data_IF_355017002488
#
_entry.id   IF_355017002488
#
_cell.length_a   1.000
_cell.length_b   1.000
_cell.length_c   1.000
_cell.angle_alpha   90.00
_cell.angle_beta   90.00
_cell.angle_gamma   90.00
#
_symmetry.space_group_name_H-M   'P 1'
#
loop_
_entity.id
_entity.type
_entity.pdbx_description
1 polymer ?
#
# COMPACT_ATOMS: atom_id res chain seq x y z
N UNK A 1 13.54 16.34 -35.79
CA UNK A 1 12.48 16.12 -35.95
C UNK A 1 12.59 14.55 -36.01
N UNK A 2 12.48 13.73 -34.61
CA UNK A 2 12.21 12.76 -34.24
C UNK A 2 11.19 12.30 -34.38
N UNK A 3 9.74 12.07 -34.94
CA UNK A 3 8.75 11.31 -34.53
C UNK A 3 8.58 9.72 -34.01
N UNK A 4 8.67 9.98 -31.90
CA UNK A 4 8.71 8.90 -31.78
C UNK A 4 6.97 8.07 -32.08
N UNK A 5 7.27 7.23 -32.24
CA UNK A 5 6.09 6.38 -32.44
C UNK A 5 5.20 5.62 -31.47
N UNK A 6 3.92 6.76 -31.79
CA UNK A 6 2.42 6.17 -30.71
C UNK A 6 2.38 4.66 -31.13
N UNK A 7 3.01 3.99 -29.77
CA UNK A 7 2.21 1.98 -30.07
C UNK A 7 1.04 1.99 -30.32
N UNK A 8 0.66 1.83 -31.99
CA UNK A 8 -0.96 1.43 -32.37
C UNK A 8 -1.56 0.51 -31.25
N UNK A 9 -1.05 -0.44 -30.37
CA UNK A 9 -1.62 -1.08 -29.31
C UNK A 9 -2.38 -0.16 -28.26
N UNK A 10 -2.15 1.02 -27.88
CA UNK A 10 -2.18 1.73 -26.61
C UNK A 10 -4.06 2.54 -26.80
N UNK A 11 -4.21 2.75 -28.57
CA UNK A 11 -5.39 3.02 -28.64
C UNK A 11 -6.94 1.85 -28.86
N UNK A 12 -6.46 0.98 -28.49
CA UNK A 12 -7.07 -0.72 -28.58
C UNK A 12 -7.99 -0.73 -26.98
N UNK A 13 -6.85 -0.33 -26.37
CA UNK A 13 -6.84 -1.28 -25.15
C UNK A 13 -8.09 -0.39 -24.56
N UNK A 14 -7.98 1.43 -23.80
CA UNK A 14 -8.88 1.91 -23.33
C UNK A 14 -10.22 2.14 -23.87
N UNK A 15 -10.31 1.75 -25.45
CA UNK A 15 -11.11 2.09 -26.65
C UNK A 15 -12.77 1.77 -25.79
N UNK A 16 -13.83 2.49 -26.24
CA UNK A 16 -14.75 2.04 -25.53
C UNK A 16 -15.33 2.01 -23.84
N UNK A 17 -14.46 1.97 -22.99
CA UNK A 17 -14.41 2.05 -21.48
C UNK A 17 -14.67 3.30 -20.93
N UNK A 18 -15.37 3.60 -20.40
CA UNK A 18 -15.84 4.57 -18.88
C UNK A 18 -14.48 4.75 -18.29
N UNK A 19 -13.60 5.64 -18.70
CA UNK A 19 -12.27 5.35 -17.69
C UNK A 19 -11.56 6.79 -18.10
N UNK A 20 -11.18 7.14 -16.96
CA UNK A 20 -9.85 8.52 -17.76
C UNK A 20 -8.16 7.84 -17.65
N UNK A 21 -7.74 8.42 -18.86
CA UNK A 21 -6.49 8.03 -18.91
C UNK A 21 -5.32 8.79 -18.80
N UNK A 22 -4.53 8.78 -17.98
CA UNK A 22 -3.30 10.16 -18.22
C UNK A 22 -2.12 8.99 -19.02
N UNK A 23 -1.48 9.04 -20.58
CA UNK A 23 -0.50 8.24 -20.67
C UNK A 23 0.83 9.25 -20.37
N UNK A 24 2.12 8.53 -20.08
CA UNK A 24 3.30 8.84 -19.53
C UNK A 24 3.38 9.67 -18.11
N UNK A 25 2.59 8.96 -17.30
CA UNK A 25 1.94 9.16 -16.43
C UNK A 25 2.96 9.42 -15.11
N UNK A 26 3.30 10.78 -14.83
CA UNK A 26 4.12 10.85 -13.40
C UNK A 26 3.87 10.08 -12.37
N UNK A 27 4.69 9.33 -11.68
CA UNK A 27 4.23 8.04 -10.82
C UNK A 27 4.71 9.16 -9.04
N UNK A 28 5.97 10.21 -9.33
CA UNK A 28 6.41 10.42 -8.14
C UNK A 28 4.91 11.43 -7.10
N UNK A 29 4.41 12.02 -8.09
CA UNK A 29 3.01 12.98 -7.62
C UNK A 29 2.07 11.86 -6.41
N UNK A 30 2.21 10.81 -6.93
CA UNK A 30 1.48 9.46 -5.91
C UNK A 30 1.82 8.56 -5.12
N UNK A 31 3.30 8.88 -4.97
CA UNK A 31 4.41 8.16 -3.89
C UNK A 31 4.66 9.18 -2.57
N UNK A 32 4.61 8.19 -1.20
CA UNK A 32 5.03 9.14 -0.44
C UNK A 32 6.68 9.61 -0.25
N UNK A 33 7.16 8.62 -0.95
CA UNK A 33 8.58 9.12 -1.60
C UNK A 33 8.94 10.57 -1.96
N UNK A 34 8.15 10.42 -2.92
CA UNK A 34 7.71 12.05 -3.93
C UNK A 34 8.55 11.78 -5.29
N UNK A 35 9.24 10.88 -5.03
CA UNK A 35 10.52 10.32 -6.32
C UNK A 35 9.68 8.99 -7.09
N UNK A 36 10.10 9.14 -8.83
CA UNK A 36 9.77 7.88 -9.47
C UNK A 36 9.63 8.46 -10.93
N UNK A 37 9.76 7.61 -12.03
CA UNK A 37 9.53 7.89 -13.10
C UNK A 37 7.95 7.88 -13.11
N UNK A 38 7.82 7.52 -14.74
CA UNK A 38 6.42 7.63 -15.21
C UNK A 38 6.13 6.24 -15.02
N UNK A 39 4.30 6.22 -15.42
CA UNK A 39 3.85 4.80 -16.07
C UNK A 39 3.28 5.02 -17.10
N UNK A 40 3.56 4.18 -18.56
CA UNK A 40 2.90 4.00 -19.84
C UNK A 40 1.92 4.37 -19.69
N UNK A 41 0.67 4.22 -18.81
CA UNK A 41 -0.76 4.77 -18.88
C UNK A 41 -1.16 4.66 -17.25
N UNK A 42 -1.47 5.78 -16.72
CA UNK A 42 -2.54 5.38 -15.26
C UNK A 42 -3.64 5.68 -15.85
N UNK A 43 -4.34 4.97 -15.26
CA UNK A 43 -6.24 4.56 -15.40
C UNK A 43 -6.84 4.84 -14.43
N UNK A 44 -8.01 5.54 -14.24
CA UNK A 44 -8.77 5.53 -13.56
C UNK A 44 -10.05 4.74 -13.84
N UNK A 45 -11.12 3.79 -13.71
CA UNK A 45 -11.93 2.78 -14.14
C UNK A 45 -13.14 3.70 -13.21
N UNK A 46 -14.49 3.72 -13.78
CA UNK A 46 -15.60 4.93 -13.05
C UNK A 46 -16.54 3.91 -13.08
N UNK A 47 -16.26 2.59 -13.23
CA UNK A 47 -17.04 1.52 -12.74
C UNK A 47 -16.55 0.22 -12.73
N UNK A 48 -16.96 -0.62 -11.46
CA UNK A 48 -16.73 -2.15 -11.91
C UNK A 48 -16.50 -2.75 -13.45
N UNK A 49 -17.57 -2.72 -13.85
CA UNK A 49 -17.55 -3.04 -15.69
C UNK A 49 -16.62 -2.50 -16.32
N UNK A 50 -15.83 -1.55 -16.30
CA UNK A 50 -15.09 -0.93 -17.02
C UNK A 50 -13.43 -1.54 -16.25
N UNK A 51 -13.71 -1.52 -15.10
CA UNK A 51 -12.04 -2.23 -14.85
C UNK A 51 -12.00 -3.33 -15.21
N UNK A 52 -13.08 -4.62 -14.78
CA UNK A 52 -12.99 -5.87 -15.85
C UNK A 52 -12.64 -6.22 -16.84
N UNK A 53 -13.49 -5.53 -17.85
CA UNK A 53 -13.23 -4.99 -19.50
C UNK A 53 -11.86 -4.46 -19.72
N UNK A 54 -11.13 -3.84 -18.97
CA UNK A 54 -9.79 -3.23 -18.76
C UNK A 54 -8.87 -4.26 -18.71
N UNK A 55 -9.24 -5.15 -17.48
CA UNK A 55 -8.05 -6.14 -17.11
C UNK A 55 -8.26 -7.44 -18.06
N UNK A 56 -9.60 -7.93 -18.79
CA UNK A 56 -9.57 -8.78 -19.47
C UNK A 56 -8.89 -8.27 -21.01
N UNK A 57 -8.96 -7.09 -21.15
CA UNK A 57 -7.91 -6.78 -22.65
C UNK A 57 -6.48 -6.47 -22.22
N UNK A 58 -5.94 -6.16 -20.92
CA UNK A 58 -4.50 -6.49 -20.32
C UNK A 58 -4.41 -8.18 -20.46
N UNK A 59 -4.90 -8.66 -20.06
CA UNK A 59 -4.41 -10.26 -19.81
C UNK A 59 -4.13 -10.76 -21.38
N UNK A 60 -5.34 -10.17 -22.59
CA UNK A 60 -5.39 -10.60 -23.80
C UNK A 60 -4.12 -10.37 -24.39
N UNK A 61 -3.46 -8.91 -23.79
CA UNK A 61 -2.06 -8.71 -24.88
C UNK A 61 -1.08 -8.47 -23.80
N UNK A 62 -0.89 -9.29 -22.86
CA UNK A 62 0.16 -9.74 -22.20
C UNK A 62 0.59 -7.85 -21.40
N UNK A 63 -0.14 -7.12 -21.45
CA UNK A 63 0.21 -5.97 -21.12
C UNK A 63 0.25 -6.03 -19.47
N UNK A 64 1.02 -6.02 -18.92
CA UNK A 64 1.29 -5.58 -17.35
C UNK A 64 0.70 -4.78 -16.73
N UNK A 65 -0.12 -5.10 -15.35
CA UNK A 65 -0.99 -4.31 -14.45
C UNK A 65 -0.49 -3.90 -13.26
N UNK A 66 -0.45 -2.66 -12.61
CA UNK A 66 0.00 -2.53 -11.13
C UNK A 66 -1.31 -2.11 -10.73
N UNK A 67 -1.81 -1.73 -9.40
CA UNK A 67 -2.30 -1.26 -8.74
C UNK A 67 -2.07 -0.53 -7.94
N UNK A 68 -2.05 0.70 -7.90
CA UNK A 68 -1.99 2.20 -7.31
C UNK A 68 -2.83 2.31 -6.25
N UNK A 69 -2.87 2.07 -4.55
CA UNK A 69 -3.21 2.62 -3.74
C UNK A 69 -2.92 4.19 -3.23
N UNK A 70 -2.69 4.11 -2.20
CA UNK A 70 -1.97 5.62 -1.74
C UNK A 70 -0.75 5.62 -2.01
N UNK A 71 0.41 5.11 -1.97
CA UNK A 71 1.49 4.65 -2.39
C UNK A 71 2.13 5.08 -1.06
N UNK A 72 2.31 4.65 -0.22
CA UNK A 72 2.96 4.87 0.99
C UNK A 72 3.63 3.52 1.31
N UNK A 73 3.57 2.30 0.94
CA UNK A 73 4.42 1.24 0.50
C UNK A 73 5.26 0.83 -0.56
N UNK A 74 5.85 2.08 -1.30
CA UNK A 74 5.86 1.91 -2.82
C UNK A 74 7.23 2.96 -3.24
N UNK A 75 8.52 2.43 -4.07
CA UNK A 75 8.95 2.96 -4.50
C UNK A 75 9.07 3.00 -6.32
N UNK A 76 9.23 4.20 -6.56
CA UNK A 76 9.11 3.77 -8.14
C UNK A 76 10.42 3.95 -9.05
N UNK A 77 10.95 2.90 -9.93
CA UNK A 77 12.14 3.03 -10.74
C UNK A 77 12.16 4.63 -11.33
N UNK A 78 13.66 5.04 -11.23
CA UNK A 78 13.58 6.31 -11.72
C UNK A 78 13.33 6.26 -13.33
N UNK A 79 13.23 5.41 -13.95
CA UNK A 79 12.84 5.06 -15.56
C UNK A 79 11.62 4.72 -15.87
N UNK A 80 10.86 4.56 -14.47
CA UNK A 80 9.17 4.47 -14.70
C UNK A 80 9.16 2.76 -14.72
N UNK A 81 8.17 2.58 -15.26
CA UNK A 81 7.32 1.21 -15.46
C UNK A 81 6.73 1.06 -16.57
N UNK A 82 6.41 -0.24 -17.16
CA UNK A 82 5.97 -0.64 -18.30
C UNK A 82 4.51 -0.81 -17.83
N UNK A 83 3.61 -0.43 -18.73
CA UNK A 83 2.23 -1.24 -18.72
C UNK A 83 1.34 -0.27 -18.14
N UNK A 84 0.17 -0.79 -17.44
CA UNK A 84 -1.29 -0.53 -17.30
C UNK A 84 -1.22 -0.07 -15.29
N UNK A 85 -0.89 1.37 -15.01
CA UNK A 85 -1.58 1.45 -13.62
C UNK A 85 -2.64 1.54 -13.22
N UNK A 86 -3.36 1.06 -12.49
CA UNK A 86 -4.79 1.31 -12.04
C UNK A 86 -4.54 2.13 -10.65
N UNK A 87 -6.13 2.99 -10.68
CA UNK A 87 -6.17 3.70 -9.42
C UNK A 87 -7.57 4.01 -9.22
N UNK A 88 -8.56 3.55 -8.40
CA UNK A 88 -9.59 3.56 -7.53
C UNK A 88 -9.96 4.93 -6.93
N UNK A 89 -10.07 5.71 -7.84
CA UNK A 89 -10.92 6.82 -6.90
C UNK A 89 -12.20 7.44 -7.58
N UNK A 90 -12.73 6.63 -8.23
CA UNK A 90 -14.02 6.76 -8.91
C UNK A 90 -15.01 6.70 -7.35
N UNK A 91 -16.21 7.53 -7.34
CA UNK A 91 -17.22 6.91 -6.16
C UNK A 91 -17.71 5.41 -5.81
N UNK A 92 -18.14 4.98 -6.61
CA UNK A 92 -18.35 3.30 -6.77
C UNK A 92 -17.09 2.49 -5.75
N UNK A 93 -15.53 3.33 -5.99
CA UNK A 93 -14.60 2.20 -5.40
C UNK A 93 -14.20 2.88 -3.78
N UNK A 94 -14.81 4.09 -3.51
CA UNK A 94 -14.43 4.91 -2.50
C UNK A 94 -15.76 5.27 -1.45
N UNK A 95 -16.78 5.08 -1.78
CA UNK A 95 -17.97 5.13 -0.85
C UNK A 95 -17.92 3.98 0.11
N UNK A 96 -18.31 4.68 1.52
CA UNK A 96 -18.46 3.94 2.90
C UNK A 96 -20.19 4.09 2.78
N UNK A 97 -20.75 2.56 3.18
CA UNK A 97 -21.94 2.29 3.81
C UNK A 97 -21.84 1.60 5.04
N UNK A 98 -22.76 2.55 5.63
CA UNK A 98 -22.55 1.90 7.35
C UNK A 98 -23.93 1.02 7.23
N UNK A 99 -23.64 0.00 8.24
CA UNK A 99 -24.87 -0.92 8.22
C UNK A 99 -25.10 -1.44 7.11
N UNK A 100 -24.03 -1.92 6.27
CA UNK A 100 -24.49 -2.42 5.48
C UNK A 100 -25.17 -3.78 5.05
N UNK A 101 -26.37 -4.61 3.85
CA UNK A 101 -26.38 -5.99 4.33
C UNK A 101 -27.61 -5.69 5.28
N UNK A 102 -28.15 -4.57 5.66
CA UNK A 102 -29.06 -4.14 7.13
C UNK A 102 -28.53 -4.60 8.40
N UNK A 103 -27.19 -4.99 8.58
CA UNK A 103 -26.97 -5.69 9.90
C UNK A 103 -25.95 -4.44 10.52
N UNK A 104 -26.61 -4.43 11.25
CA UNK A 104 -25.49 -3.18 12.50
C UNK A 104 -23.93 -3.80 12.49
N UNK A 105 -23.12 -2.61 12.53
CA UNK A 105 -22.07 -3.05 12.43
C UNK A 105 -21.44 -3.85 11.33
N UNK A 106 -22.09 -3.95 10.56
CA UNK A 106 -21.39 -3.98 8.97
C UNK A 106 -21.42 -2.48 8.24
N UNK A 107 -19.88 -2.24 7.76
CA UNK A 107 -19.48 -1.19 7.13
C UNK A 107 -18.83 -1.91 5.78
N UNK A 108 -19.92 -1.58 4.65
CA UNK A 108 -19.47 -1.57 3.23
C UNK A 108 -18.28 -0.43 2.91
N UNK A 109 -16.98 -0.79 2.36
CA UNK A 109 -15.71 -0.01 2.30
C UNK A 109 -15.65 -0.21 0.98
N UNK A 110 -15.26 0.95 -0.04
CA UNK A 110 -14.54 0.96 -1.20
C UNK A 110 -13.24 0.43 -1.35
N UNK A 111 -12.97 -0.01 -1.61
CA UNK A 111 -11.31 -0.89 -1.75
C UNK A 111 -10.12 0.72 -2.30
N UNK A 112 -10.30 1.69 -2.60
CA UNK A 112 -9.64 2.92 -3.06
C UNK A 112 -9.87 3.76 -2.07
N UNK A 113 -10.89 3.64 -1.10
CA UNK A 113 -11.66 4.37 -0.12
C UNK A 113 -10.18 4.88 1.17
N UNK A 114 -9.69 5.96 1.14
CA UNK A 114 -8.19 6.63 1.91
C UNK A 114 -9.07 5.71 3.78
N UNK A 115 -7.63 4.71 4.17
CA UNK A 115 -8.17 4.12 5.14
C UNK A 115 -8.16 5.07 6.54
N UNK A 116 -7.74 6.11 6.74
CA UNK A 116 -7.63 7.20 7.43
C UNK A 116 -9.02 8.15 7.80
N UNK A 117 -9.72 8.36 6.63
CA UNK A 117 -10.96 9.03 6.39
C UNK A 117 -12.15 7.50 7.17
N UNK A 118 -11.86 6.63 6.65
CA UNK A 118 -12.87 5.39 6.81
C UNK A 118 -12.72 5.55 8.64
N UNK A 119 -11.49 4.82 8.94
CA UNK A 119 -11.45 5.16 10.70
C UNK A 119 -11.91 6.97 11.11
N UNK A 120 -11.99 7.59 10.48
CA UNK A 120 -12.79 9.07 10.92
C UNK A 120 -14.36 8.70 11.35
N UNK A 121 -14.78 8.28 10.14
CA UNK A 121 -15.93 8.19 9.50
C UNK A 121 -16.71 6.85 10.58
N UNK A 122 -16.42 5.77 11.08
CA UNK A 122 -16.64 4.85 11.46
C UNK A 122 -16.62 4.92 13.25
N UNK A 123 -15.22 6.08 13.23
CA UNK A 123 -15.32 6.61 15.25
C UNK A 123 -16.82 7.71 15.19
N UNK A 124 -16.86 7.99 14.25
CA UNK A 124 -17.91 9.34 14.47
C UNK A 124 -19.35 8.21 13.98
N UNK A 125 -19.62 7.87 13.84
CA UNK A 125 -20.38 6.81 14.17
C UNK A 125 -20.50 5.45 15.22
N UNK A 126 -19.90 6.20 16.14
CA UNK A 126 -19.54 4.41 17.69
C UNK A 126 -19.18 3.61 17.27
N UNK A 127 -18.58 3.46 16.24
CA UNK A 127 -17.86 2.30 15.56
C UNK A 127 -16.65 1.75 15.74
N UNK A 128 -15.99 1.13 16.51
CA UNK A 128 -14.68 0.61 17.03
C UNK A 128 -14.11 -0.65 16.04
N UNK A 129 -13.03 -1.09 16.21
CA UNK A 129 -12.06 -2.09 15.65
C UNK A 129 -11.42 -1.19 14.71
N UNK A 130 -10.94 -0.41 14.15
CA UNK A 130 -10.22 0.23 12.91
C UNK A 130 -9.37 0.93 13.78
N UNK A 131 -9.33 1.31 14.88
CA UNK A 131 -8.30 2.49 16.27
C UNK A 131 -6.82 2.00 15.69
N UNK A 132 -6.46 0.01 15.99
CA UNK A 132 -5.05 0.05 15.68
C UNK A 132 -4.30 0.37 14.46
N UNK A 133 -5.02 0.74 13.38
CA UNK A 133 -4.64 1.23 12.51
C UNK A 133 -4.43 2.56 11.87
N UNK A 134 -4.63 3.25 12.89
CA UNK A 134 -4.53 4.82 12.71
C UNK A 134 -3.11 4.88 12.68
N UNK A 135 -3.27 6.05 11.79
CA UNK A 135 -1.83 6.70 11.28
C UNK A 135 -1.10 5.71 10.47
N UNK A 136 -1.92 4.65 9.90
CA UNK A 136 -1.19 3.70 8.76
C UNK A 136 -2.00 4.65 7.46
N UNK A 137 -1.04 5.08 6.71
CA UNK A 137 -1.29 5.69 5.19
C UNK A 137 -1.66 4.74 4.49
N UNK A 138 -3.08 4.19 3.77
CA UNK A 138 -3.36 3.48 2.77
C UNK A 138 -4.83 3.54 2.39
N UNK A 139 -4.60 3.00 1.12
CA UNK A 139 -6.21 3.06 0.47
C UNK A 139 -6.61 2.00 1.30
N UNK A 140 -8.01 1.14 1.42
CA UNK A 140 -8.77 0.08 2.36
C UNK A 140 -7.86 -1.12 1.59
N UNK A 141 -8.18 -0.94 -0.04
CA UNK A 141 -7.73 -2.34 -0.96
C UNK A 141 -6.35 -2.68 -0.43
N UNK A 142 -5.54 -1.65 -0.25
CA UNK A 142 -4.00 -1.16 0.13
C UNK A 142 -3.59 -2.07 1.22
N UNK A 143 -4.28 -2.04 2.06
CA UNK A 143 -4.30 -2.44 3.77
C UNK A 143 -4.56 -3.54 3.84
N UNK A 144 -6.08 -4.02 3.18
CA UNK A 144 -6.24 -5.35 2.90
C UNK A 144 -5.46 -6.35 2.13
N UNK A 145 -4.26 -5.70 0.92
CA UNK A 145 -3.56 -7.18 0.37
C UNK A 145 -1.97 -6.86 1.12
N UNK A 146 -1.74 -6.24 2.53
CA UNK A 146 -0.55 -6.05 3.31
C UNK A 146 -0.81 -6.52 4.44
N UNK A 147 -2.57 -6.83 5.25
CA UNK A 147 -2.54 -6.83 6.24
C UNK A 147 -1.84 -6.12 7.34
N UNK A 148 -2.41 -4.46 6.85
CA UNK A 148 -1.59 -3.23 7.27
C UNK A 148 -1.84 -3.87 8.52
N UNK A 149 -1.24 -3.22 9.66
CA UNK A 149 -1.08 -3.54 11.19
C UNK A 149 0.36 -2.94 12.18
N UNK A 150 0.03 -3.17 12.95
CA UNK A 150 0.96 -2.79 14.16
C UNK A 150 1.06 -3.95 15.44
N UNK A 151 1.28 -3.08 16.28
CA UNK A 151 1.38 -3.02 17.96
C UNK A 151 0.15 -3.55 18.10
N UNK A 152 -1.05 -2.76 17.85
CA UNK A 152 -2.19 -2.43 18.45
C UNK A 152 -3.20 -3.57 17.41
N UNK A 153 -2.82 -4.10 16.87
CA UNK A 153 -3.83 -5.17 15.85
C UNK A 153 -3.58 -5.09 14.11
N UNK A 154 -4.39 -5.71 13.61
CA UNK A 154 -4.37 -5.12 11.76
C UNK A 154 -5.65 -5.76 11.15
N UNK A 155 -5.72 -5.06 10.33
CA UNK A 155 -7.18 -5.25 8.97
C UNK A 155 -7.71 -6.10 9.18
N UNK A 156 -7.18 -7.33 9.20
CA UNK A 156 -7.21 -8.89 8.81
C UNK A 156 -8.38 -9.22 10.01
N UNK A 157 -8.06 -8.59 11.50
CA UNK A 157 -9.34 -8.75 12.67
C UNK A 157 -10.63 -8.27 12.22
N UNK A 158 -10.51 -7.11 11.42
CA UNK A 158 -12.20 -7.03 11.30
C UNK A 158 -12.60 -7.10 10.17
N UNK A 159 -12.46 -7.42 9.18
CA UNK A 159 -12.12 -8.18 7.33
C UNK A 159 -13.24 -8.91 8.13
N UNK A 160 -14.58 -9.08 7.28
CA UNK A 160 -15.82 -9.75 7.31
C UNK A 160 -15.60 -10.79 5.89
N UNK A 161 -15.95 -9.66 4.66
CA UNK A 161 -15.53 -9.77 3.38
C UNK A 161 -15.02 -9.28 2.53
N UNK A 162 -14.42 -9.79 1.38
CA UNK A 162 -13.58 -8.94 0.44
C UNK A 162 -14.02 -9.38 -1.33
N UNK A 163 -14.51 -8.54 -2.13
CA UNK A 163 -14.75 -8.01 -3.59
C UNK A 163 -13.62 -8.10 -4.12
N UNK A 164 -12.81 -9.11 -4.95
CA UNK A 164 -11.91 -7.82 -6.32
C UNK A 164 -12.39 -8.95 -7.32
N UNK A 165 -11.22 -8.18 -8.31
CA UNK A 165 -11.29 -8.54 -9.51
C UNK A 165 -10.15 -9.00 -10.04
N UNK A 166 -10.09 -10.44 -10.65
CA UNK A 166 -8.92 -10.86 -10.98
C UNK A 166 -8.19 -10.47 -12.27
N UNK A 167 -6.94 -10.46 -12.20
CA UNK A 167 -6.31 -10.30 -13.59
C UNK A 167 -6.91 -10.45 -14.76
N UNK A 168 -7.46 -11.75 -14.87
CA UNK A 168 -8.34 -12.11 -16.13
C UNK A 168 -9.90 -10.97 -16.22
N UNK A 169 -9.98 -10.35 -15.05
CA UNK A 169 -11.05 -9.33 -15.12
C UNK A 169 -12.43 -10.35 -14.37
N UNK A 170 -12.80 -11.15 -14.49
CA UNK A 170 -13.70 -11.36 -13.32
C UNK A 170 -13.71 -11.36 -11.87
N UNK A 171 -15.05 -10.93 -11.38
CA UNK A 171 -15.41 -10.67 -10.10
C UNK A 171 -15.42 -11.84 -8.77
N UNK A 172 -14.97 -11.82 -8.27
CA UNK A 172 -14.79 -12.46 -6.91
C UNK A 172 -14.91 -11.75 -5.50
N UNK A 173 -16.11 -12.85 -4.67
CA UNK A 173 -16.27 -12.54 -3.49
C UNK A 173 -15.71 -13.81 -2.32
N UNK A 174 -14.92 -13.10 -1.45
CA UNK A 174 -13.80 -13.96 -0.43
C UNK A 174 -14.62 -13.61 0.80
N UNK A 175 -15.61 -14.64 1.52
CA UNK A 175 -15.65 -14.74 3.04
C UNK A 175 -14.85 -14.55 3.86
N UNK A 176 -14.65 -14.45 5.07
CA UNK A 176 -14.02 -14.20 6.21
C UNK A 176 -13.02 -15.51 6.25
N UNK A 177 -13.77 -16.24 6.20
CA UNK A 177 -12.85 -17.95 6.50
C UNK A 177 -12.32 -18.42 5.38
N UNK A 178 -12.20 -18.38 4.39
CA UNK A 178 -11.51 -18.51 2.90
C UNK A 178 -10.35 -17.10 2.77
N UNK A 179 -9.99 -16.45 3.79
CA UNK A 179 -9.34 -15.82 4.00
C UNK A 179 -8.27 -16.04 4.90
N UNK A 180 -6.91 -16.24 4.75
CA UNK A 180 -5.86 -16.57 5.55
C UNK A 180 -4.89 -14.88 5.60
N UNK A 181 -5.05 -14.38 6.84
CA UNK A 181 -4.39 -13.35 7.62
C UNK A 181 -3.05 -13.91 7.93
N UNK A 182 -2.10 -13.22 7.32
CA UNK A 182 -0.79 -12.99 7.96
C UNK A 182 0.39 -12.43 8.28
N UNK A 183 1.22 -12.43 9.12
CA UNK A 183 2.42 -11.12 9.15
C UNK A 183 2.55 -10.47 7.50
N UNK A 184 1.80 -9.44 7.37
CA UNK A 184 2.01 -8.54 6.20
C UNK A 184 1.56 -9.43 4.67
N UNK A 185 0.85 -9.95 4.69
CA UNK A 185 0.34 -10.63 3.82
C UNK A 185 -0.62 -11.32 3.94
N UNK A 186 -1.59 -11.47 3.03
CA UNK A 186 -3.10 -12.13 2.62
C UNK A 186 -2.54 -13.08 1.27
N UNK A 187 -3.69 -14.79 1.92
CA UNK A 187 -3.58 -15.70 0.81
C UNK A 187 -4.77 -14.95 -0.44
N UNK A 188 -5.17 -13.91 -0.56
CA UNK A 188 -6.26 -13.40 -1.80
C UNK A 188 -6.05 -13.58 -2.80
N UNK A 189 -6.51 -13.72 -4.18
CA UNK A 189 -6.36 -14.34 -5.25
C UNK A 189 -5.47 -12.79 -5.83
N UNK A 190 -4.65 -13.08 -6.77
CA UNK A 190 -3.85 -11.64 -7.44
C UNK A 190 -5.10 -11.37 -8.46
N UNK A 191 -4.90 -10.06 -8.06
CA UNK A 191 -5.79 -8.83 -8.73
C UNK A 191 -6.07 -7.82 -8.05
N UNK A 192 -7.18 -6.71 -7.83
CA UNK A 192 -7.77 -5.50 -7.78
C UNK A 192 -8.51 -5.83 -6.65
N UNK A 193 -8.77 -5.23 -5.08
CA UNK A 193 -9.37 -5.75 -4.37
C UNK A 193 -10.18 -3.85 -4.57
N UNK A 194 -11.64 -4.51 -4.77
CA UNK A 194 -12.69 -3.33 -4.97
C UNK A 194 -13.50 -2.68 -3.96
N UNK A 195 -13.74 -3.48 -3.02
CA UNK A 195 -14.69 -3.23 -2.06
C UNK A 195 -13.76 -4.13 -0.49
N UNK A 196 -14.42 -4.24 0.09
CA UNK A 196 -14.38 -5.29 1.42
C UNK A 196 -16.07 -4.66 2.31
N UNK A 197 -16.46 -5.73 3.24
CA UNK A 197 -17.33 -5.64 4.62
C UNK A 197 -16.36 -5.75 5.50
N UNK A 198 -16.61 -4.88 6.44
CA UNK A 198 -16.15 -4.65 7.92
C UNK A 198 -16.80 -5.11 8.94
N UNK A 199 -16.25 -6.17 10.22
CA UNK A 199 -17.43 -6.46 11.00
C UNK A 199 -16.70 -5.40 11.79
N UNK A 200 -17.42 -4.21 12.45
CA UNK A 200 -17.21 -3.20 13.56
C UNK A 200 -18.25 -3.38 14.69
N UNK A 201 -17.86 -2.74 16.05
CA UNK A 201 -18.14 -3.02 16.95
C UNK A 201 -19.05 -1.55 17.18
N UNK A 202 -20.18 -1.93 18.10
CA UNK A 202 -20.58 -0.26 18.71
C UNK A 202 -19.56 -0.01 19.99
N UNK A 203 -19.37 1.11 20.18
CA UNK A 203 -18.18 1.91 21.24
C UNK A 203 -18.61 3.26 21.58
N UNK A 204 -17.71 3.15 22.77
CA UNK A 204 -18.06 4.76 23.69
C UNK A 204 -17.11 5.96 22.96
N UNK A 205 -17.68 6.67 22.28
CA UNK A 205 -17.03 7.66 21.45
C UNK A 205 -16.00 8.24 22.37
N UNK A 206 -16.42 8.78 23.61
CA UNK A 206 -15.24 9.20 24.32
C UNK A 206 -13.77 8.44 24.36
N UNK A 207 -14.14 6.89 24.47
CA UNK A 207 -13.27 5.43 24.48
C UNK A 207 -12.30 5.37 23.39
N UNK A 208 -12.98 5.37 22.28
CA UNK A 208 -12.47 5.88 21.30
C UNK A 208 -11.36 6.79 20.72
N UNK A 209 -11.80 8.31 20.78
CA UNK A 209 -11.42 9.19 20.67
C UNK A 209 -10.15 9.25 21.64
N UNK A 210 -10.32 8.64 23.16
CA UNK A 210 -8.82 8.79 24.10
C UNK A 210 -8.08 7.87 22.93
N UNK A 211 -8.77 6.79 22.74
CA UNK A 211 -7.75 5.73 22.17
C UNK A 211 -7.06 5.92 21.14
N UNK A 212 -7.87 6.67 20.19
CA UNK A 212 -7.35 7.67 18.39
C UNK A 212 -5.87 8.77 19.22
N UNK A 213 -5.80 9.19 20.42
CA UNK A 213 -5.31 10.24 20.66
C UNK A 213 -4.03 9.50 21.22
N UNK A 214 -3.88 8.53 22.21
CA UNK A 214 -3.17 8.02 22.50
C UNK A 214 -1.84 6.75 21.27
N UNK A 215 -2.39 6.45 20.59
CA UNK A 215 -2.04 5.80 18.98
C UNK A 215 -1.44 6.53 18.63
N UNK A 216 -1.93 7.75 18.05
CA UNK A 216 -1.62 9.16 17.29
C UNK A 216 -0.33 9.67 18.03
N UNK A 217 -0.15 9.80 19.22
CA UNK A 217 0.76 10.30 20.22
C UNK A 217 2.30 9.53 20.04
N UNK A 218 1.96 8.22 20.66
CA UNK A 218 2.54 7.30 20.27
C UNK A 218 3.41 7.02 18.96
N UNK A 219 2.66 6.84 17.68
CA UNK A 219 3.25 7.01 16.96
C UNK A 219 4.15 8.18 16.04
N UNK A 220 3.70 9.19 16.79
CA UNK A 220 4.53 10.66 16.33
C UNK A 220 5.75 10.80 16.77
N UNK A 221 5.84 9.95 18.45
CA UNK A 221 6.76 9.70 19.01
C UNK A 221 8.06 8.94 18.41
N UNK A 222 7.74 8.01 17.58
CA UNK A 222 8.71 6.94 17.07
C UNK A 222 9.06 7.07 15.83
N UNK A 223 7.98 7.69 15.03
CA UNK A 223 8.35 7.72 13.48
C UNK A 223 8.46 9.13 12.63
N UNK A 224 9.19 9.05 12.20
CA UNK A 224 9.99 10.45 11.07
C UNK A 224 8.69 11.05 10.43
N UNK A 225 7.52 11.21 10.60
CA UNK A 225 5.73 11.35 10.35
C UNK A 225 5.64 12.68 9.37
N UNK A 226 6.61 13.29 8.82
CA UNK A 226 7.02 14.41 8.06
C UNK A 226 8.05 14.35 7.19
N UNK A 227 8.41 13.22 6.97
CA UNK A 227 9.66 13.00 6.44
C UNK A 227 9.13 12.27 5.20
N UNK A 228 9.61 12.30 3.65
CA UNK A 228 9.50 11.76 2.62
C UNK A 228 9.85 10.52 2.67
N UNK A 229 8.57 9.18 2.92
CA UNK A 229 9.26 7.79 2.98
C UNK A 229 8.22 6.69 2.86
N UNK A 230 8.11 5.57 2.58
CA UNK A 230 7.31 4.60 2.43
C UNK A 230 6.81 3.96 3.98
N UNK A 231 7.41 4.27 4.70
CA UNK A 231 7.05 3.32 6.09
C UNK A 231 8.43 2.74 6.31
N UNK A 232 8.22 1.30 7.12
CA UNK A 232 9.15 0.51 7.22
C UNK A 232 9.86 0.31 6.18
N UNK A 233 11.05 0.08 5.78
CA UNK A 233 12.12 -0.40 4.54
C UNK A 233 11.45 -1.97 4.73
N UNK A 234 11.84 -2.57 6.22
CA UNK A 234 12.15 -4.23 6.08
C UNK A 234 11.07 -4.88 6.85
N UNK A 235 10.61 -5.80 6.55
CA UNK A 235 9.96 -6.60 7.70
C UNK A 235 10.64 -7.24 9.01
N UNK A 236 10.13 -6.92 10.01
CA UNK A 236 10.45 -7.73 11.52
C UNK A 236 11.17 -8.88 10.74
N UNK A 237 12.45 -9.22 11.12
CA UNK A 237 12.68 -10.77 10.72
C UNK A 237 12.18 -11.34 12.24
N UNK A 238 12.42 -13.16 12.12
CA UNK A 238 12.21 -14.13 13.08
C UNK A 238 13.88 -14.25 13.12
N UNK A 239 14.33 -14.28 14.45
CA UNK A 239 15.38 -14.57 14.70
C UNK A 239 16.22 -15.99 14.62
N UNK A 240 17.03 -16.46 14.00
CA UNK A 240 16.98 -17.79 14.22
C UNK A 240 17.54 -18.72 15.08
N UNK A 241 17.82 -17.60 16.33
CA UNK A 241 18.30 -18.40 17.33
C UNK A 241 17.30 -18.80 18.65
N UNK A 242 16.19 -17.80 18.61
CA UNK A 242 15.37 -18.03 19.53
C UNK A 242 13.93 -18.13 18.74
N UNK A 243 13.77 -18.30 17.40
CA UNK A 243 12.39 -18.50 16.75
C UNK A 243 11.37 -17.08 17.08
N UNK A 244 11.99 -16.19 17.56
CA UNK A 244 10.55 -14.71 17.77
C UNK A 244 11.14 -14.14 16.66
N UNK A 245 9.87 -12.93 16.51
CA UNK A 245 10.06 -11.75 15.83
C UNK A 245 10.53 -10.60 16.75
N UNK A 246 11.80 -10.40 15.99
CA UNK A 246 12.42 -9.03 16.33
C UNK A 246 12.28 -7.89 15.69
N UNK A 247 12.28 -7.07 15.87
CA UNK A 247 12.84 -5.00 15.40
C UNK A 247 13.65 -5.04 14.41
N UNK A 248 13.33 -5.02 13.01
CA UNK A 248 14.21 -4.52 12.00
C UNK A 248 15.03 -3.12 12.26
N UNK A 249 14.03 -2.07 13.12
CA UNK A 249 14.13 -0.99 13.16
C UNK A 249 15.82 -0.96 14.54
N UNK A 250 15.82 -1.92 15.43
CA UNK A 250 16.74 -2.30 16.59
C UNK A 250 17.67 -2.48 16.11
N UNK A 251 17.69 -3.58 15.41
CA UNK A 251 19.05 -4.45 14.51
C UNK A 251 19.71 -3.26 13.73
N UNK A 252 19.37 -1.97 12.62
CA UNK A 252 19.52 -1.75 12.08
C UNK A 252 19.99 -0.40 13.06
N UNK A 253 19.56 -0.26 14.27
CA UNK A 253 19.97 0.56 15.54
C UNK A 253 21.38 -0.06 15.94
N UNK A 254 21.07 -0.83 16.30
CA UNK A 254 22.39 -1.46 17.34
C UNK A 254 23.82 -1.71 15.99
N UNK A 255 23.22 -1.99 15.44
CA UNK A 255 24.11 -1.71 13.84
C UNK A 255 25.40 -0.45 13.54
N UNK A 256 24.40 0.72 14.04
CA UNK A 256 24.59 1.65 13.97
C UNK A 256 25.01 2.42 12.41
N UNK A 257 23.53 2.07 11.91
CA UNK A 257 23.41 2.58 10.65
C UNK A 257 22.48 3.73 10.64
N UNK A 258 22.10 4.12 11.31
CA UNK A 258 21.13 5.41 11.52
C UNK A 258 22.00 6.78 10.90
N UNK A 259 21.13 7.85 9.97
CA UNK A 259 22.44 8.69 9.81
C UNK A 259 22.96 8.08 7.87
N UNK A 260 23.12 7.05 8.03
CA UNK A 260 23.68 6.30 6.76
C UNK A 260 23.19 7.13 5.72
N UNK A 261 23.87 7.91 4.34
CA UNK A 261 23.48 8.32 3.49
C UNK A 261 23.92 7.56 2.26
N UNK A 262 23.35 7.92 1.18
CA UNK A 262 23.59 7.20 -0.41
C UNK A 262 22.82 8.38 -1.12
N UNK A 263 23.39 9.57 -1.60
CA UNK A 263 22.83 10.23 -2.85
C UNK A 263 22.03 11.42 -1.50
N UNK A 264 20.44 11.38 -2.22
CA UNK A 264 19.33 12.08 -1.36
C UNK A 264 18.77 11.15 -0.62
N UNK A 265 19.55 9.96 -0.20
CA UNK A 265 18.40 8.59 0.64
C UNK A 265 19.49 9.14 1.91
N UNK A 266 18.67 8.72 3.02
CA UNK A 266 19.09 8.38 4.57
C UNK A 266 18.28 7.89 5.21
N UNK A 267 19.29 7.08 6.19
CA UNK A 267 18.61 6.30 7.34
C UNK A 267 18.02 7.21 8.21
N UNK A 268 17.06 7.06 8.89
CA UNK A 268 16.35 7.87 9.87
C UNK A 268 16.83 7.80 10.76
N UNK A 269 17.53 9.54 11.80
CA UNK A 269 17.92 9.67 13.35
C UNK A 269 17.48 8.88 14.26
N UNK A 270 15.48 9.16 13.45
CA UNK A 270 14.27 8.62 14.50
C UNK A 270 14.19 7.53 14.76
N UNK A 271 14.15 6.43 13.53
CA UNK A 271 13.65 5.36 13.56
C UNK A 271 14.44 4.39 12.58
N UNK A 272 15.61 3.71 12.89
CA UNK A 272 16.47 2.87 12.34
C UNK A 272 15.63 2.12 10.53
N UNK A 273 14.26 1.64 10.88
CA UNK A 273 13.92 1.09 10.10
C UNK A 273 13.07 1.96 8.89
N UNK A 274 13.15 3.17 8.71
CA UNK A 274 13.09 4.25 7.88
C UNK A 274 13.64 5.06 6.93
N UNK A 275 14.01 4.68 5.70
CA UNK A 275 14.54 5.52 4.61
C UNK A 275 13.90 6.64 4.33
N UNK A 276 14.47 7.83 4.63
CA UNK A 276 13.73 9.40 4.05
C UNK A 276 14.68 9.64 3.43
N UNK A 277 13.92 10.81 2.19
CA UNK A 277 15.23 11.24 0.85
C UNK A 277 14.66 12.97 1.17
N UNK A 278 15.21 13.53 0.46
CA UNK A 278 15.55 14.46 0.29
C UNK A 278 15.23 15.90 -0.65
N UNK A 279 14.47 16.30 -1.07
CA UNK A 279 14.64 16.98 -2.65
C UNK A 279 15.87 16.86 -3.31
N UNK A 280 15.10 15.99 -4.90
CA UNK A 280 16.12 16.01 -5.60
C UNK A 280 17.06 14.46 -5.49
N UNK A 281 16.48 13.76 -4.55
CA UNK A 281 16.85 12.03 -4.51
C UNK A 281 16.34 11.44 -5.42
N UNK A 282 16.80 10.08 -5.82
CA UNK A 282 16.65 9.21 -6.91
C UNK A 282 16.44 7.84 -6.07
N UNK A 283 15.12 7.00 -7.05
CA UNK A 283 14.78 5.75 -6.56
C UNK A 283 15.99 5.05 -6.21
N UNK A 284 16.78 4.97 -7.17
CA UNK A 284 17.97 4.15 -7.23
C UNK A 284 19.19 4.79 -6.20
N UNK A 285 18.90 5.89 -5.13
CA UNK A 285 19.57 6.11 -4.16
C UNK A 285 19.08 5.78 -2.89
N UNK A 286 17.47 5.09 -2.36
CA UNK A 286 16.87 4.70 -1.85
C UNK A 286 17.29 2.79 -2.21
N UNK A 287 17.44 2.55 -3.39
CA UNK A 287 17.10 1.10 -3.74
C UNK A 287 18.92 0.68 -3.10
N UNK A 288 19.98 1.63 -3.28
CA UNK A 288 21.25 1.24 -3.23
C UNK A 288 21.46 1.07 -1.64
N UNK A 289 20.78 1.73 -1.13
CA UNK A 289 20.95 2.42 0.35
C UNK A 289 20.10 1.26 1.41
N UNK A 290 19.17 0.68 0.77
CA UNK A 290 18.57 -0.46 1.45
C UNK A 290 19.45 -1.75 1.55
N UNK A 291 19.58 -2.16 0.20
CA UNK A 291 20.90 -3.16 -0.29
C UNK A 291 21.95 -2.76 1.12
N UNK A 292 22.71 -1.80 1.32
CA UNK A 292 23.61 -1.47 2.17
C UNK A 292 23.45 -2.10 3.14
N UNK A 293 22.51 -1.20 3.84
CA UNK A 293 21.37 -1.33 5.20
C UNK A 293 21.04 -3.08 5.72
N UNK A 294 20.78 -3.65 4.44
CA UNK A 294 20.78 -5.09 4.35
C UNK A 294 21.89 -6.17 4.48
N UNK A 295 22.88 -5.92 4.12
CA UNK A 295 24.03 -6.37 3.84
C UNK A 295 24.47 -5.83 5.05
N UNK A 296 25.00 -4.67 5.89
CA UNK A 296 25.69 -4.28 7.09
C UNK A 296 24.92 -4.84 8.13
N UNK A 297 23.83 -4.85 8.09
CA UNK A 297 22.93 -5.59 9.38
C UNK A 297 23.15 -7.17 9.35
N UNK A 298 23.38 -7.64 8.26
CA UNK A 298 23.54 -9.18 8.39
C UNK A 298 24.80 -9.66 8.68
N UNK A 299 26.11 -8.57 8.21
CA UNK A 299 27.63 -8.61 8.74
C UNK A 299 27.54 -8.36 9.82
N UNK A 300 26.61 -7.61 11.27
CA UNK A 300 26.84 -7.49 12.43
C UNK A 300 26.25 -8.56 13.05
N UNK A 301 25.05 -8.58 12.79
CA UNK A 301 24.07 -9.56 13.31
C UNK A 301 23.61 -11.06 12.79
N UNK A 302 23.82 -11.60 11.92
CA UNK A 302 23.36 -12.86 11.62
C UNK A 302 22.24 -12.87 10.86
N UNK A 303 21.28 -12.25 10.97
CA UNK A 303 20.17 -11.71 10.63
C UNK A 303 19.79 -10.95 9.28
N UNK A 304 19.33 -11.92 8.49
CA UNK A 304 18.63 -11.38 7.06
C UNK A 304 17.52 -10.62 7.23
N UNK A 305 17.65 -8.90 6.61
CA UNK A 305 16.17 -7.98 6.52
C UNK A 305 15.71 -8.17 5.02
N UNK A 306 14.44 -8.48 5.09
CA UNK A 306 13.53 -8.92 3.79
C UNK A 306 13.10 -7.47 4.09
N UNK A 307 12.63 -6.77 2.51
CA UNK A 307 12.08 -5.54 2.15
C UNK A 307 10.43 -6.05 2.81
N UNK A 308 9.96 -4.41 3.02
CA UNK A 308 8.72 -4.42 3.46
C UNK A 308 7.69 -3.41 1.96
N UNK A 309 8.59 -2.57 1.72
CA UNK A 309 8.27 -1.59 0.88
C UNK A 309 8.49 -2.03 -0.32
N UNK A 310 7.07 -2.31 -1.40
CA UNK A 310 7.44 -2.68 -2.87
C UNK A 310 8.22 -1.84 -3.90
N UNK A 311 8.99 -2.59 -4.80
CA UNK A 311 9.76 -1.92 -5.83
C UNK A 311 9.11 -2.05 -6.99
N UNK A 312 8.40 -1.13 -7.57
CA UNK A 312 8.44 -1.32 -9.11
C UNK A 312 8.87 -1.01 -9.95
N UNK A 313 9.46 -2.00 -11.14
CA UNK A 313 11.12 -1.80 -11.93
C UNK A 313 10.35 -1.95 -13.22
N UNK A 314 11.03 -1.31 -13.64
CA UNK A 314 10.65 -1.28 -15.71
C UNK A 314 11.14 -2.75 -15.85
N UNK A 315 10.60 -3.76 -17.06
CA UNK A 315 10.83 -4.97 -17.52
C UNK A 315 10.91 -5.72 -16.56
N UNK A 316 10.13 -5.44 -15.32
CA UNK A 316 9.93 -6.73 -13.66
C UNK A 316 8.27 -6.83 -14.10
N UNK A 317 7.66 -7.90 -14.01
CA UNK A 317 6.26 -8.43 -13.88
C UNK A 317 5.36 -7.85 -12.79
#
# INVERSE_FOLDING_TARGET
MTMTATPEGSSTLFADLDVEVELDAPLAKHTWYGIGGHADALVHPRSQGALCTLLRRCARTSTPVRVLGDGANLLVDDRGIDGVVIRLDAPCFTALELNAEGEPGLARVGGGRDLAKTIHDTTRASLGGLEPLIGVPASVGGAIRMNAGGKYGEIGDVVHSVGLVTWDGEPRTYARESIRFSYRHTDLSPGVITWAILALRPADPVALQQRKKEISAYKASVQPLAAHSAGCMFRNPVDPGTGERVSAGLLIDRAGLKGTRIGGASVSDRHGNFIVVEPGARAADVMELAAKVADETFARTGIRLEREVVFWRRGEP
#
